data_IF_395013133462
#
_entry.id   IF_395013133462
#
_cell.length_a   1.000
_cell.length_b   1.000
_cell.length_c   1.000
_cell.angle_alpha   90.00
_cell.angle_beta   90.00
_cell.angle_gamma   90.00
#
_symmetry.space_group_name_H-M   'P 1'
#
loop_
_entity.id
_entity.type
_entity.pdbx_description
1 polymer ?
#
# COMPACT_ATOMS: atom_id res chain seq x y z
N UNK A 1 12.51 12.34 9.22
CA UNK A 1 12.40 13.72 10.67
C UNK A 1 12.44 12.49 11.69
N UNK A 2 12.21 13.38 13.28
CA UNK A 2 12.34 12.72 14.73
C UNK A 2 11.41 12.61 15.22
N UNK A 3 10.86 12.17 16.27
CA UNK A 3 9.72 12.31 17.38
C UNK A 3 9.89 11.89 18.63
N UNK A 4 10.20 12.21 19.67
CA UNK A 4 9.62 12.01 21.01
C UNK A 4 8.30 11.71 21.59
N UNK A 5 8.26 10.67 21.78
CA UNK A 5 6.50 9.68 21.88
C UNK A 5 6.27 9.01 22.93
N UNK A 6 5.53 8.85 23.44
CA UNK A 6 5.28 7.61 24.70
C UNK A 6 4.31 6.47 23.54
N UNK A 7 4.89 5.02 24.04
CA UNK A 7 4.68 4.12 23.54
C UNK A 7 3.09 3.75 24.29
N UNK A 8 2.37 3.24 23.44
CA UNK A 8 1.05 3.15 24.33
C UNK A 8 0.96 1.65 24.14
N UNK A 9 1.46 0.96 23.09
CA UNK A 9 1.11 -0.73 22.98
C UNK A 9 0.63 -0.94 21.29
N UNK A 10 0.04 -2.01 21.17
CA UNK A 10 -0.18 -2.49 19.93
C UNK A 10 -1.46 -3.19 20.23
N UNK A 11 -2.42 -3.66 19.14
CA UNK A 11 -3.27 -4.63 19.41
C UNK A 11 -3.55 -5.34 17.42
N UNK A 12 -3.95 -6.56 17.71
CA UNK A 12 -4.40 -6.65 16.45
C UNK A 12 -5.95 -6.45 15.80
N UNK A 13 -6.21 -6.35 14.31
CA UNK A 13 -6.84 -5.22 13.35
C UNK A 13 -7.25 -6.58 12.26
N UNK A 14 -8.29 -6.21 12.01
CA UNK A 14 -8.85 -7.04 10.53
C UNK A 14 -8.95 -6.47 9.25
N UNK A 15 -8.41 -5.30 9.28
CA UNK A 15 -8.51 -4.29 7.74
C UNK A 15 -6.85 -3.64 8.00
N UNK A 16 -6.46 -3.42 6.71
CA UNK A 16 -5.15 -2.73 6.90
C UNK A 16 -5.74 -1.30 6.45
N UNK A 17 -6.97 -0.62 6.86
CA UNK A 17 -7.53 0.76 6.67
C UNK A 17 -8.57 0.92 6.98
N UNK A 18 -8.92 1.99 7.96
CA UNK A 18 -10.49 2.66 8.31
C UNK A 18 -10.43 3.30 9.56
N UNK A 19 -11.43 4.29 9.49
CA UNK A 19 -11.20 4.98 10.72
C UNK A 19 -12.00 4.74 11.73
N UNK A 20 -12.60 3.91 12.08
CA UNK A 20 -13.94 3.27 13.14
C UNK A 20 -13.04 2.15 13.24
N UNK A 21 -12.88 0.72 12.69
CA UNK A 21 -11.87 0.17 13.00
C UNK A 21 -10.80 0.35 13.76
N UNK A 22 -9.86 1.85 13.33
CA UNK A 22 -8.44 2.04 14.09
C UNK A 22 -8.69 2.86 14.97
N UNK A 23 -9.97 3.73 15.56
CA UNK A 23 -10.49 3.98 16.53
C UNK A 23 -10.31 3.21 17.67
N UNK A 24 -11.60 2.20 17.27
CA UNK A 24 -11.62 0.79 18.34
C UNK A 24 -10.21 0.35 18.74
N UNK A 25 -9.58 0.12 17.82
CA UNK A 25 -8.50 -0.23 18.46
C UNK A 25 -7.27 0.53 19.19
N UNK A 26 -6.95 2.03 18.77
CA UNK A 26 -7.39 2.82 19.59
C UNK A 26 -7.64 2.71 21.16
N UNK A 27 -8.98 2.52 20.93
CA UNK A 27 -9.59 3.20 22.44
C UNK A 27 -9.44 1.57 23.28
N UNK A 28 -9.07 0.56 22.23
CA UNK A 28 -8.73 -0.66 23.31
C UNK A 28 -7.33 -0.65 24.07
N UNK A 29 -6.35 -0.04 23.17
CA UNK A 29 -4.52 0.29 23.47
C UNK A 29 -5.11 1.54 24.81
N UNK A 30 -5.36 2.27 24.47
CA UNK A 30 -5.81 3.40 25.74
C UNK A 30 -6.33 2.26 26.71
N UNK A 31 -7.15 1.84 26.60
CA UNK A 31 -7.82 1.18 27.96
C UNK A 31 -6.97 -0.17 28.48
N UNK A 32 -6.21 -0.68 27.83
CA UNK A 32 -5.04 -1.66 27.89
C UNK A 32 -3.57 -0.82 28.94
N UNK A 33 -3.49 0.20 28.42
CA UNK A 33 -2.25 0.86 28.71
C UNK A 33 -2.69 1.40 29.92
N UNK A 34 -3.80 2.28 30.71
CA UNK A 34 -4.07 2.49 31.55
C UNK A 34 -4.42 1.45 32.68
N UNK A 35 -5.47 0.45 31.84
CA UNK A 35 -5.35 -0.89 33.22
C UNK A 35 -3.83 -1.07 33.89
N UNK A 36 -2.61 -1.07 32.63
CA UNK A 36 -1.14 -2.22 33.49
C UNK A 36 -0.95 -1.06 34.92
N UNK A 37 -1.39 0.08 34.54
CA UNK A 37 -0.90 1.21 35.44
C UNK A 37 0.83 0.80 35.67
N UNK A 38 1.22 0.51 34.48
CA UNK A 38 2.80 0.65 34.26
C UNK A 38 3.00 2.23 33.61
N UNK A 39 4.49 2.61 33.78
CA UNK A 39 4.52 3.96 33.12
C UNK A 39 4.72 3.52 31.51
N UNK A 40 4.59 4.33 30.93
CA UNK A 40 4.77 4.39 28.77
C UNK A 40 5.89 4.25 28.82
N UNK A 41 6.71 3.30 27.71
CA UNK A 41 8.14 3.66 27.57
C UNK A 41 8.06 4.96 26.39
N UNK A 42 8.99 5.87 26.86
CA UNK A 42 9.98 6.76 26.33
C UNK A 42 10.30 6.15 24.74
N UNK A 43 10.00 6.58 23.38
CA UNK A 43 10.27 6.16 22.27
C UNK A 43 10.94 7.36 21.51
N UNK A 44 11.69 7.23 20.87
CA UNK A 44 12.02 8.18 19.91
C UNK A 44 11.58 7.72 17.97
N UNK A 45 10.25 8.22 17.52
CA UNK A 45 9.74 7.80 16.40
C UNK A 45 10.49 8.37 15.27
N UNK A 46 11.89 7.70 14.56
CA UNK A 46 12.37 8.16 13.11
C UNK A 46 11.07 7.74 12.25
N UNK A 47 10.93 8.89 10.97
CA UNK A 47 10.39 8.80 9.74
C UNK A 47 10.96 9.28 8.60
N UNK A 48 11.30 8.15 7.60
CA UNK A 48 11.98 8.41 6.36
C UNK A 48 11.20 7.83 5.24
N UNK A 49 11.30 8.39 3.93
CA UNK A 49 10.49 7.46 3.07
C UNK A 49 11.16 6.18 2.53
N UNK A 50 11.64 5.55 3.54
CA UNK A 50 11.99 4.09 3.74
C UNK A 50 11.03 3.59 4.80
N UNK A 51 10.31 4.22 5.78
CA UNK A 51 10.11 3.63 6.65
C UNK A 51 9.95 4.36 8.21
N UNK A 52 9.77 4.04 9.27
CA UNK A 52 9.74 4.06 10.74
C UNK A 52 10.42 3.15 11.45
N UNK A 53 11.55 4.02 12.23
CA UNK A 53 12.48 3.30 12.76
C UNK A 53 11.95 3.62 14.60
N UNK A 54 11.77 2.96 15.36
CA UNK A 54 12.20 3.05 17.04
C UNK A 54 12.64 2.53 17.47
N UNK A 55 13.37 4.00 18.63
CA UNK A 55 13.97 3.43 19.59
C UNK A 55 13.82 4.04 20.88
N UNK A 56 14.18 3.40 21.40
CA UNK A 56 14.27 3.37 23.01
C UNK A 56 14.67 4.87 23.73
N UNK A 57 14.33 5.67 24.11
CA UNK A 57 14.96 7.10 24.49
C UNK A 57 15.50 6.94 25.59
N UNK A 58 15.91 6.00 26.28
CA UNK A 58 17.08 6.00 27.85
C UNK A 58 18.06 5.35 27.12
N UNK A 59 17.94 4.15 26.66
CA UNK A 59 19.19 3.44 26.07
C UNK A 59 19.70 3.87 24.37
N UNK A 60 18.84 4.40 23.68
CA UNK A 60 18.90 4.61 22.38
C UNK A 60 19.21 3.50 21.22
N UNK A 61 18.45 2.08 22.12
CA UNK A 61 18.42 1.01 21.41
C UNK A 61 17.35 0.71 20.24
N UNK A 62 18.09 0.26 18.96
CA UNK A 62 16.38 0.13 18.01
C UNK A 62 15.80 -1.15 19.10
N UNK A 63 14.42 -0.78 18.80
CA UNK A 63 13.22 -1.50 19.09
C UNK A 63 12.70 -2.40 17.55
N UNK A 64 12.48 -1.17 16.75
CA UNK A 64 12.21 -1.80 15.66
C UNK A 64 12.07 -0.92 14.38
N UNK A 65 11.89 -1.53 12.98
CA UNK A 65 12.48 -1.30 11.74
C UNK A 65 11.28 -1.53 10.60
N UNK A 66 10.86 -0.75 10.49
CA UNK A 66 9.50 -0.88 9.62
C UNK A 66 9.41 -0.05 8.46
N UNK A 67 9.47 -0.68 7.80
CA UNK A 67 9.60 -0.68 5.99
C UNK A 67 8.01 0.12 5.46
N UNK A 68 8.55 1.04 4.62
CA UNK A 68 7.61 1.61 4.62
C UNK A 68 6.25 0.88 3.71
N UNK A 69 6.40 0.44 2.45
CA UNK A 69 5.47 -0.61 1.97
C UNK A 69 4.52 -1.86 2.98
N UNK A 70 5.00 -1.74 3.97
CA UNK A 70 4.51 -2.74 5.24
C UNK A 70 3.49 -1.81 6.49
N UNK A 71 3.60 -0.73 6.00
CA UNK A 71 2.38 0.30 6.79
C UNK A 71 1.41 1.20 6.17
N UNK A 72 -0.05 -0.14 6.45
CA UNK A 72 -0.91 0.66 5.34
C UNK A 72 -2.28 1.74 5.47
N UNK A 73 -1.96 2.13 6.92
CA UNK A 73 -2.16 3.37 7.48
C UNK A 73 -1.68 4.10 8.79
N UNK A 74 -2.01 5.06 8.60
CA UNK A 74 -1.42 6.35 9.98
C UNK A 74 -2.84 7.21 9.95
N UNK A 75 -2.68 7.73 11.47
CA UNK A 75 -3.83 8.73 11.41
C UNK A 75 -3.30 9.40 12.94
N UNK A 76 -3.84 10.54 13.47
CA UNK A 76 -4.39 11.16 14.48
C UNK A 76 -5.59 10.93 14.98
N UNK A 77 -5.61 9.96 16.31
CA UNK A 77 -6.81 9.62 16.63
C UNK A 77 -7.97 11.01 16.85
N UNK A 78 -9.26 10.47 16.38
CA UNK A 78 -10.46 11.74 16.49
C UNK A 78 -11.00 12.04 18.39
N UNK A 79 -11.08 10.77 18.85
CA UNK A 79 -11.41 11.16 20.32
C UNK A 79 -10.57 11.17 21.10
N UNK A 80 -9.14 10.37 20.62
CA UNK A 80 -8.03 10.55 21.53
C UNK A 80 -7.04 11.35 21.27
N UNK A 81 -7.00 13.16 20.90
CA UNK A 81 -6.32 13.71 20.20
C UNK A 81 -4.95 14.35 19.59
N UNK A 82 -4.68 13.59 20.87
CA UNK A 82 -3.32 13.37 21.74
C UNK A 82 -2.64 11.75 21.20
N UNK A 83 -3.05 10.97 20.41
CA UNK A 83 -2.50 9.69 20.10
C UNK A 83 -2.33 9.88 18.43
N UNK A 84 -1.10 9.69 17.84
CA UNK A 84 -0.71 8.90 16.85
C UNK A 84 -0.73 7.42 16.77
N UNK A 85 -1.14 6.91 15.42
CA UNK A 85 -1.24 5.94 15.54
C UNK A 85 -1.01 5.17 13.54
N UNK A 86 0.09 4.18 13.66
CA UNK A 86 -0.28 3.66 12.36
C UNK A 86 -1.02 1.70 12.19
N UNK A 87 -0.96 1.70 11.20
CA UNK A 87 -1.55 -0.03 10.83
C UNK A 87 -0.29 -0.71 10.10
N UNK A 88 0.35 -1.90 10.51
CA UNK A 88 1.25 -2.39 9.50
C UNK A 88 1.21 -3.69 9.83
N UNK A 89 1.67 -4.52 8.20
CA UNK A 89 1.35 -5.64 8.64
C UNK A 89 2.85 -6.14 9.81
N UNK A 90 2.51 -7.54 10.44
CA UNK A 90 3.60 -7.84 10.86
C UNK A 90 4.73 -8.68 10.28
N UNK A 91 6.02 -8.49 10.05
CA UNK A 91 7.22 -9.46 9.84
C UNK A 91 7.44 -10.99 9.89
N UNK A 92 7.24 -11.28 10.73
CA UNK A 92 7.06 -12.40 11.39
C UNK A 92 5.64 -13.66 10.91
N UNK A 93 4.58 -13.23 10.96
CA UNK A 93 3.67 -13.59 11.25
C UNK A 93 2.20 -12.97 9.73
N UNK A 94 2.64 -12.27 9.29
CA UNK A 94 1.49 -11.34 8.52
C UNK A 94 0.41 -10.97 8.46
N UNK A 95 -0.03 -10.63 9.81
CA UNK A 95 -0.94 -9.96 10.65
C UNK A 95 -1.09 -8.94 10.66
N UNK A 96 -1.74 -7.87 10.63
CA UNK A 96 -2.49 -6.51 10.63
C UNK A 96 -2.15 -6.40 11.97
N UNK A 97 -1.39 -5.05 12.42
CA UNK A 97 -0.86 -4.77 13.78
C UNK A 97 -1.36 -2.80 13.97
N UNK A 98 -2.00 -2.69 14.91
CA UNK A 98 -2.53 -1.47 14.65
C UNK A 98 -1.49 -0.94 16.55
N UNK A 99 -0.22 0.45 16.13
CA UNK A 99 0.26 0.51 17.26
C UNK A 99 0.25 1.88 17.59
N UNK A 100 -0.26 2.57 18.66
CA UNK A 100 -0.26 3.16 19.17
C UNK A 100 0.66 4.21 20.03
N UNK A 101 0.55 5.83 19.61
CA UNK A 101 1.56 6.51 20.62
C UNK A 101 1.27 7.71 21.03
N UNK A 102 1.28 8.25 22.55
CA UNK A 102 1.10 9.26 23.02
C UNK A 102 1.71 10.33 22.82
N UNK A 103 1.40 11.55 22.09
CA UNK A 103 1.73 12.53 22.41
C UNK A 103 1.69 13.47 23.16
N UNK A 104 2.54 14.84 23.07
CA UNK A 104 2.41 15.87 24.05
C UNK A 104 1.74 16.51 24.02
N UNK A 105 1.31 16.79 22.46
CA UNK A 105 -0.05 17.78 22.20
C UNK A 105 -0.49 17.60 20.96
N UNK A 106 -1.84 17.85 20.85
CA UNK A 106 -2.47 17.50 19.60
C UNK A 106 -1.94 17.95 18.04
N UNK A 107 -1.42 19.33 18.27
CA UNK A 107 -0.35 19.58 17.28
C UNK A 107 0.70 18.67 16.67
N UNK A 108 1.33 17.98 18.10
CA UNK A 108 2.39 16.97 17.51
C UNK A 108 1.82 15.83 17.11
N UNK A 109 0.70 15.16 17.29
CA UNK A 109 -0.03 13.69 16.66
C UNK A 109 -0.27 14.12 15.59
N UNK A 110 -1.14 15.19 14.96
CA UNK A 110 -0.97 15.62 13.67
C UNK A 110 0.15 15.83 12.73
N UNK A 111 1.55 16.49 13.24
CA UNK A 111 2.56 16.56 12.62
C UNK A 111 3.26 15.34 12.36
N UNK A 112 3.05 14.44 13.16
CA UNK A 112 4.05 12.51 13.34
C UNK A 112 3.01 12.31 11.98
N UNK A 113 1.70 12.35 11.56
CA UNK A 113 0.58 11.83 10.92
C UNK A 113 1.00 12.19 9.67
N UNK A 114 1.05 14.26 9.42
CA UNK A 114 1.81 14.60 7.80
C UNK A 114 2.83 14.50 7.41
N UNK A 115 3.95 14.08 8.39
CA UNK A 115 5.30 13.38 8.08
C UNK A 115 4.67 12.33 7.62
N UNK A 116 4.60 11.03 8.49
CA UNK A 116 4.29 9.71 7.33
C UNK A 116 3.79 9.66 5.87
N UNK A 117 2.32 10.55 6.38
CA UNK A 117 2.03 10.64 5.13
C UNK A 117 2.63 11.65 3.90
N UNK A 118 3.49 12.32 3.75
CA UNK A 118 5.01 13.00 2.98
C UNK A 118 5.61 11.76 2.94
N UNK A 119 6.55 10.77 3.39
CA UNK A 119 6.62 9.92 3.51
C UNK A 119 6.10 8.44 2.77
N UNK A 120 4.77 8.57 2.60
CA UNK A 120 4.58 7.40 1.67
C UNK A 120 4.43 8.28 0.52
N UNK A 121 3.77 9.27 0.03
CA UNK A 121 3.85 10.56 -1.27
C UNK A 121 5.30 10.29 -1.31
N UNK A 122 6.40 10.36 -1.37
CA UNK A 122 7.72 10.46 -1.64
C UNK A 122 8.37 8.96 -2.04
N UNK A 123 7.78 7.79 -0.98
CA UNK A 123 8.27 6.74 -1.38
C UNK A 123 7.72 5.57 -2.40
N UNK A 124 6.12 6.51 -3.02
CA UNK A 124 5.55 6.24 -4.08
C UNK A 124 6.07 6.49 -4.97
N UNK A 125 6.62 8.01 -5.68
CA UNK A 125 7.23 8.70 -6.59
C UNK A 125 8.52 7.91 -6.52
N UNK A 126 9.29 7.67 -5.62
CA UNK A 126 10.61 6.53 -6.00
C UNK A 126 10.39 5.42 -6.49
N UNK A 127 8.91 5.03 -6.18
CA UNK A 127 8.53 3.34 -6.57
C UNK A 127 8.66 3.30 -8.20
N UNK A 128 7.33 4.77 -8.70
CA UNK A 128 6.92 4.91 -9.85
C UNK A 128 8.06 5.24 -10.78
N UNK A 129 9.11 5.71 -10.49
CA UNK A 129 10.61 6.20 -11.45
C UNK A 129 11.29 4.70 -11.11
N UNK A 130 11.46 3.94 -10.37
CA UNK A 130 12.31 2.73 -10.57
C UNK A 130 11.69 1.78 -11.41
N UNK A 131 10.08 2.11 -11.23
CA UNK A 131 9.02 0.99 -12.23
C UNK A 131 9.39 1.29 -13.52
N UNK A 132 9.49 2.30 -14.04
CA UNK A 132 9.68 2.79 -15.70
C UNK A 132 10.68 2.79 -15.92
N UNK A 133 12.13 3.06 -15.20
CA UNK A 133 13.16 2.53 -15.76
C UNK A 133 13.44 0.78 -16.03
N UNK A 134 13.19 0.03 -15.10
CA UNK A 134 13.31 -1.19 -15.97
C UNK A 134 11.87 -1.42 -16.86
N UNK A 135 10.64 -0.91 -16.84
CA UNK A 135 10.56 -1.22 -18.19
C UNK A 135 11.20 -0.48 -19.28
N UNK A 136 11.92 0.31 -19.50
CA UNK A 136 12.63 1.02 -20.22
C UNK A 136 14.19 0.35 -21.00
N UNK A 137 14.65 -0.29 -19.38
CA UNK A 137 15.87 -1.25 -19.98
C UNK A 137 15.17 -3.08 -20.51
N UNK A 138 14.46 -3.30 -20.42
CA UNK A 138 13.89 -4.26 -21.23
C UNK A 138 13.64 -3.74 -22.42
N UNK A 139 12.69 -2.79 -22.75
CA UNK A 139 12.71 -2.31 -24.50
C UNK A 139 14.12 -2.08 -24.96
N UNK A 140 15.34 -1.60 -24.75
CA UNK A 140 16.39 -1.54 -25.11
C UNK A 140 17.37 -2.94 -25.46
N UNK A 141 16.72 -4.31 -24.84
CA UNK A 141 17.87 -5.37 -24.92
C UNK A 141 17.41 -6.37 -26.20
N UNK A 142 16.77 -6.26 -26.83
CA UNK A 142 16.34 -6.97 -27.91
C UNK A 142 17.18 -6.53 -29.32
N UNK A 143 17.91 -6.00 -29.64
CA UNK A 143 19.23 -5.78 -30.71
C UNK A 143 20.58 -5.95 -30.60
N UNK A 144 21.27 -6.99 -31.11
CA UNK A 144 22.67 -6.93 -30.26
C UNK A 144 23.11 -8.57 -30.50
N UNK A 145 23.22 -9.48 -31.20
CA UNK A 145 23.81 -10.26 -31.87
C UNK A 145 24.23 -10.28 -33.37
N UNK A 146 26.00 -9.52 -33.10
CA UNK A 146 26.94 -10.05 -34.11
C UNK A 146 26.58 -9.84 -35.65
N UNK A 147 27.49 -8.77 -36.01
CA UNK A 147 28.31 -8.63 -37.42
C UNK A 147 29.52 -8.03 -38.14
N UNK A 148 30.63 -7.81 -37.49
CA UNK A 148 31.76 -7.62 -38.75
C UNK A 148 32.45 -5.80 -38.00
N UNK A 149 33.43 -5.43 -38.15
CA UNK A 149 34.26 -4.69 -38.05
C UNK A 149 33.75 -3.67 -39.59
N UNK A 150 34.35 -2.67 -39.48
CA UNK A 150 35.46 -1.67 -40.27
C UNK A 150 35.92 -0.83 -39.72
N UNK A 151 36.83 -0.65 -39.81
CA UNK A 151 37.93 0.80 -39.44
C UNK A 151 37.37 2.18 -40.70
N UNK A 152 37.31 3.25 -39.93
CA UNK A 152 37.82 4.34 -41.46
C UNK A 152 37.85 5.45 -40.65
N UNK A 153 39.13 6.01 -41.22
CA UNK A 153 39.52 7.78 -40.60
C UNK A 153 39.17 8.20 -41.83
N UNK A 154 38.68 9.05 -41.84
CA UNK A 154 39.22 10.59 -42.46
C UNK A 154 38.56 11.51 -42.30
N UNK A 155 38.94 13.22 -42.81
CA UNK A 155 38.41 14.29 -42.33
C UNK A 155 37.70 15.12 -42.94
N UNK A 156 37.15 16.49 -42.49
CA UNK A 156 36.82 17.46 -43.00
C UNK A 156 36.31 17.76 -44.34
N UNK A 157 35.42 18.68 -44.54
CA UNK A 157 34.74 20.12 -44.98
C UNK A 157 33.30 20.26 -45.31
N UNK A 158 32.67 21.54 -44.72
CA UNK A 158 31.94 22.17 -44.74
C UNK A 158 31.02 22.19 -46.44
N UNK A 159 29.76 22.72 -45.23
CA UNK A 159 28.43 23.33 -46.45
C UNK A 159 27.54 23.51 -44.85
N UNK A 160 27.41 24.81 -44.38
CA UNK A 160 26.32 25.92 -44.86
C UNK A 160 24.83 26.34 -45.83
N UNK A 161 24.16 25.79 -44.78
CA UNK A 161 22.79 26.77 -44.51
C UNK A 161 22.22 26.46 -43.78
N UNK A 162 21.97 27.50 -42.32
CA UNK A 162 20.78 29.02 -42.01
C UNK A 162 19.57 27.75 -41.51
N UNK A 163 19.06 28.04 -40.33
CA UNK A 163 17.81 28.21 -39.91
C UNK A 163 17.43 27.89 -38.21
N UNK A 164 17.22 28.59 -37.28
CA UNK A 164 16.57 28.23 -35.97
C UNK A 164 17.18 28.73 -34.58
N UNK A 165 17.28 29.98 -33.90
CA UNK A 165 16.89 29.92 -32.89
C UNK A 165 15.77 29.91 -32.30
N UNK A 166 15.92 29.43 -30.86
CA UNK A 166 16.33 30.06 -29.57
C UNK A 166 16.99 29.54 -28.51
N UNK A 167 17.04 29.86 -27.92
CA UNK A 167 17.58 30.03 -25.82
C UNK A 167 16.95 28.46 -25.23
N UNK A 168 18.49 28.35 -24.57
CA UNK A 168 18.56 27.80 -23.41
C UNK A 168 17.86 29.08 -22.15
N UNK A 169 16.98 28.14 -21.01
CA UNK A 169 16.31 29.28 -20.06
C UNK A 169 16.32 28.64 -18.54
N UNK A 170 16.91 28.61 -17.56
CA UNK A 170 16.44 28.29 -16.48
C UNK A 170 15.11 29.01 -15.95
N UNK A 171 14.06 28.45 -15.34
CA UNK A 171 13.28 29.44 -14.11
C UNK A 171 12.67 28.29 -13.04
N UNK A 172 13.23 28.46 -11.90
CA UNK A 172 12.86 28.22 -10.72
C UNK A 172 11.23 29.32 -10.51
N UNK A 173 10.34 29.56 -9.77
CA UNK A 173 9.50 30.16 -8.71
C UNK A 173 8.27 30.48 -9.64
N UNK A 174 7.30 30.09 -8.25
CA UNK A 174 6.14 31.20 -8.15
C UNK A 174 5.50 30.59 -7.05
N UNK A 175 5.43 31.59 -6.31
CA UNK A 175 4.24 32.05 -4.85
C UNK A 175 2.96 32.27 -5.02
N UNK A 176 2.74 31.55 -3.98
CA UNK A 176 1.39 32.21 -2.93
C UNK A 176 0.39 33.12 -3.52
N UNK A 177 -0.65 32.86 -3.56
CA UNK A 177 -1.87 34.32 -2.87
C UNK A 177 -2.64 34.65 -4.00
N UNK A 178 -4.44 35.11 -4.04
CA UNK A 178 -4.45 35.00 -3.02
C UNK A 178 -5.95 35.42 -3.14
N UNK A 179 -7.75 35.03 -2.24
CA UNK A 179 -8.50 35.52 -1.87
C UNK A 179 -9.52 36.03 -2.40
N UNK A 180 -10.89 35.36 -2.22
CA UNK A 180 -11.89 35.55 -2.01
C UNK A 180 -12.65 36.42 -2.99
N UNK A 181 -14.40 36.02 -3.54
CA UNK A 181 -15.28 36.96 -4.15
C UNK A 181 -16.65 36.53 -2.96
N UNK A 182 -17.65 36.87 -2.77
CA UNK A 182 -18.52 37.31 -1.29
C UNK A 182 -19.54 36.21 -1.69
N UNK A 183 -20.33 35.89 -0.58
CA UNK A 183 -21.50 35.86 -0.23
C UNK A 183 -22.97 36.88 0.03
N UNK A 184 -24.30 36.53 0.81
CA UNK A 184 -25.47 36.63 0.99
C UNK A 184 -26.21 37.20 -0.72
N UNK A 185 -27.36 37.34 -0.60
CA UNK A 185 -28.42 37.21 -0.18
C UNK A 185 -29.98 36.33 -0.57
N UNK A 186 -30.69 35.76 0.59
CA UNK A 186 -31.22 35.99 1.43
C UNK A 186 -32.45 34.97 1.94
N UNK A 187 -33.31 34.95 2.51
CA UNK A 187 -34.87 33.97 2.56
C UNK A 187 -36.26 34.78 2.72
N UNK A 188 -36.88 34.15 2.31
CA UNK A 188 -38.83 34.45 2.51
C UNK A 188 -39.20 33.52 2.34
N UNK A 189 -40.64 33.22 2.74
CA UNK A 189 -41.21 31.92 3.57
C UNK A 189 -42.75 32.41 2.92
N UNK A 190 -43.84 31.15 3.06
CA UNK A 190 -45.35 30.69 2.87
C UNK A 190 -46.02 30.16 1.89
N UNK A 191 -46.40 28.91 2.63
CA UNK A 191 -47.53 28.26 2.66
C UNK A 191 -48.60 27.59 0.94
N UNK A 192 -48.60 26.44 1.55
CA UNK A 192 -49.68 25.38 0.63
C UNK A 192 -51.05 25.73 0.25
N UNK A 193 -51.96 24.92 -0.60
CA UNK A 193 -51.60 23.31 -0.74
C UNK A 193 -52.25 22.78 -2.68
N UNK A 194 -51.92 21.90 -2.96
CA UNK A 194 -53.49 20.99 -3.56
C UNK A 194 -53.45 21.26 -4.85
N UNK A 195 -53.31 20.71 -6.04
CA UNK A 195 -54.46 20.12 -6.89
C UNK A 195 -53.29 19.55 -7.97
N UNK A 196 -54.23 17.89 -8.22
CA UNK A 196 -53.66 17.02 -9.24
C UNK A 196 -54.53 17.43 -10.52
N UNK A 197 -54.08 17.66 -11.98
CA UNK A 197 -54.43 17.13 -12.78
C UNK A 197 -53.31 16.06 -14.36
N UNK A 198 -53.74 15.40 -14.75
CA UNK A 198 -52.75 15.27 -15.66
C UNK A 198 -53.24 15.73 -17.06
N UNK A 199 -51.55 15.82 -17.89
CA UNK A 199 -51.70 14.98 -19.43
C UNK A 199 -50.37 16.05 -20.21
N UNK A 200 -49.79 15.54 -20.69
CA UNK A 200 -48.67 15.04 -22.34
C UNK A 200 -48.47 16.54 -22.76
N UNK A 201 -47.01 16.63 -22.96
CA UNK A 201 -46.75 16.31 -24.42
C UNK A 201 -45.06 17.18 -24.62
N UNK A 202 -44.29 16.03 -25.09
CA UNK A 202 -42.71 16.76 -25.36
C UNK A 202 -41.87 17.11 -24.40
N UNK A 203 -40.53 16.57 -24.40
CA UNK A 203 -39.62 16.32 -25.34
C UNK A 203 -38.68 15.32 -25.21
N UNK A 204 -38.63 14.37 -26.22
CA UNK A 204 -37.72 13.11 -25.65
C UNK A 204 -36.13 13.11 -25.20
N UNK A 205 -35.71 12.18 -24.26
CA UNK A 205 -34.82 11.72 -24.20
C UNK A 205 -34.22 10.18 -23.67
N UNK A 206 -34.40 9.62 -24.34
CA UNK A 206 -34.42 8.00 -23.76
C UNK A 206 -33.60 7.59 -23.94
N UNK A 207 -32.62 7.06 -23.02
CA UNK A 207 -31.35 6.29 -22.63
C UNK A 207 -31.73 4.56 -22.36
N UNK A 208 -32.45 4.10 -23.36
CA UNK A 208 -32.91 2.28 -22.85
C UNK A 208 -31.37 1.71 -22.56
N UNK A 209 -31.09 1.10 -21.40
CA UNK A 209 -30.62 -0.38 -21.53
C UNK A 209 -30.92 -1.74 -21.75
N UNK A 210 -31.38 -1.88 -23.08
CA UNK A 210 -31.33 -2.85 -23.59
C UNK A 210 -30.18 -3.63 -23.75
N UNK A 211 -30.21 -4.16 -22.04
CA UNK A 211 -29.13 -5.32 -21.47
C UNK A 211 -29.24 -6.74 -22.25
N UNK A 212 -29.36 -7.09 -23.38
CA UNK A 212 -28.44 -8.62 -23.81
C UNK A 212 -29.36 -9.64 -22.79
N UNK A 213 -30.34 -10.20 -23.19
CA UNK A 213 -30.86 -10.98 -22.76
C UNK A 213 -30.38 -12.00 -23.26
N UNK A 214 -29.41 -12.21 -23.51
CA UNK A 214 -28.14 -13.87 -24.13
C UNK A 214 -27.26 -13.50 -22.94
N UNK A 215 -26.75 -12.52 -22.08
CA UNK A 215 -26.11 -12.82 -21.27
C UNK A 215 -26.43 -13.63 -20.04
N UNK A 216 -27.46 -13.57 -19.25
CA UNK A 216 -27.89 -13.70 -18.25
C UNK A 216 -28.37 -15.11 -18.18
N UNK A 217 -28.96 -15.74 -19.55
CA UNK A 217 -29.20 -17.26 -20.11
C UNK A 217 -27.61 -18.20 -19.78
N UNK A 218 -26.30 -17.26 -20.50
CA UNK A 218 -25.21 -17.57 -20.18
C UNK A 218 -24.47 -17.80 -18.52
N UNK A 219 -25.27 -16.59 -17.70
CA UNK A 219 -25.07 -16.97 -16.82
C UNK A 219 -25.67 -17.92 -15.43
N UNK A 220 -26.87 -18.39 -16.16
CA UNK A 220 -27.90 -18.68 -15.77
C UNK A 220 -27.37 -20.48 -16.22
N UNK A 221 -26.91 -21.01 -16.83
CA UNK A 221 -26.08 -22.50 -17.46
C UNK A 221 -24.63 -22.50 -16.58
N UNK A 222 -24.10 -21.33 -16.35
CA UNK A 222 -23.00 -21.32 -15.45
C UNK A 222 -23.22 -21.90 -13.53
N UNK A 223 -23.98 -21.33 -13.56
CA UNK A 223 -24.36 -21.84 -12.22
C UNK A 223 -24.84 -22.78 -12.07
N UNK A 224 -25.87 -23.58 -12.90
CA UNK A 224 -26.63 -24.66 -13.00
C UNK A 224 -25.61 -25.70 -13.20
N UNK A 225 -24.58 -25.63 -14.21
CA UNK A 225 -22.93 -26.54 -14.15
C UNK A 225 -22.14 -26.86 -12.83
N UNK A 226 -22.82 -26.09 -12.04
CA UNK A 226 -22.25 -25.95 -10.86
C UNK A 226 -22.93 -26.86 -9.54
N UNK A 227 -24.00 -26.38 -9.71
CA UNK A 227 -24.68 -28.07 -8.71
C UNK A 227 -25.19 -29.32 -8.98
N UNK A 228 -24.52 -29.42 -10.10
CA UNK A 228 -25.03 -31.29 -10.60
C UNK A 228 -23.70 -31.86 -10.74
N UNK A 229 -23.18 -32.51 -10.41
CA UNK A 229 -22.26 -33.38 -9.97
C UNK A 229 -21.89 -34.65 -11.07
N UNK A 230 -22.89 -35.01 -12.02
CA UNK A 230 -23.73 -35.82 -12.58
C UNK A 230 -22.96 -36.25 -14.35
N UNK A 231 -22.68 -34.74 -14.67
CA UNK A 231 -22.31 -34.58 -15.87
C UNK A 231 -20.80 -34.18 -16.53
N UNK A 232 -19.71 -34.88 -15.82
CA UNK A 232 -18.27 -34.73 -16.58
C UNK A 232 -18.26 -36.03 -17.50
N UNK A 233 -18.41 -36.19 -18.36
CA UNK A 233 -17.91 -36.60 -19.61
C UNK A 233 -16.79 -36.33 -19.68
N UNK A 234 -15.76 -37.08 -19.35
CA UNK A 234 -14.38 -36.56 -19.07
C UNK A 234 -14.12 -38.26 -18.52
N UNK A 235 -13.87 -38.62 -19.92
CA UNK A 235 -13.31 -40.39 -19.72
C UNK A 235 -12.31 -41.03 -19.13
N UNK A 236 -12.25 -40.91 -17.81
CA UNK A 236 -11.29 -41.73 -16.96
C UNK A 236 -12.26 -42.29 -15.97
N UNK A 237 -12.07 -44.00 -16.54
CA UNK A 237 -12.55 -45.58 -16.15
C UNK A 237 -12.12 -45.54 -14.62
N UNK A 238 -12.73 -45.64 -13.85
CA UNK A 238 -12.43 -46.23 -12.34
C UNK A 238 -11.74 -47.61 -11.94
N UNK A 239 -10.79 -47.72 -12.68
CA UNK A 239 -9.54 -48.99 -12.74
C UNK A 239 -8.45 -48.53 -11.69
N UNK A 240 -8.07 -47.53 -11.82
CA UNK A 240 -6.44 -46.77 -11.32
C UNK A 240 -6.34 -46.25 -10.77
N UNK A 241 -7.76 -47.42 -9.32
CA UNK A 241 -7.63 -47.01 -7.56
C UNK A 241 -7.33 -48.23 -6.74
N UNK A 242 -6.06 -48.93 -7.13
CA UNK A 242 -5.87 -50.24 -6.16
C UNK A 242 -4.17 -50.17 -6.67
N UNK A 243 -3.38 -49.72 -5.61
CA UNK A 243 -2.21 -50.29 -5.40
C UNK A 243 -2.17 -49.69 -4.21
N UNK A 244 -2.09 -50.13 -3.11
CA UNK A 244 -1.31 -49.31 -1.49
C UNK A 244 0.12 -49.46 -2.06
N UNK A 245 0.93 -48.09 -1.28
CA UNK A 245 2.04 -48.26 -0.10
C UNK A 245 2.28 -47.15 0.55
N UNK A 246 1.33 -47.11 1.74
CA UNK A 246 1.72 -45.54 2.01
C UNK A 246 2.64 -45.36 3.62
N UNK A 247 3.79 -44.49 2.99
CA UNK A 247 4.75 -43.95 4.02
C UNK A 247 4.10 -42.98 5.01
N UNK A 248 4.05 -43.35 6.21
CA UNK A 248 3.39 -42.20 7.25
C UNK A 248 4.75 -41.33 7.59
N UNK A 249 4.28 -40.09 8.15
CA UNK A 249 5.46 -38.93 8.78
C UNK A 249 5.89 -38.83 10.07
N UNK A 250 6.33 -40.04 10.06
CA UNK A 250 6.87 -40.33 11.76
C UNK A 250 8.29 -41.02 12.06
N UNK A 251 9.18 -40.32 11.31
CA UNK A 251 10.79 -40.60 11.74
C UNK A 251 12.05 -39.55 11.49
N UNK A 252 11.22 -37.82 11.84
CA UNK A 252 11.98 -36.89 11.70
C UNK A 252 12.45 -36.37 13.36
N UNK A 253 12.27 -37.54 14.78
CA UNK A 253 13.04 -37.03 16.04
C UNK A 253 14.35 -38.34 15.99
N UNK A 254 15.76 -38.00 15.81
CA UNK A 254 16.90 -38.33 16.31
C UNK A 254 18.11 -37.17 15.82
N UNK A 255 18.68 -36.47 16.51
CA UNK A 255 19.39 -35.42 16.48
C UNK A 255 20.90 -36.18 16.73
N UNK A 256 21.67 -35.95 16.34
CA UNK A 256 23.09 -36.41 16.59
C UNK A 256 23.79 -37.15 17.24
N UNK A 257 24.63 -37.86 17.18
CA UNK A 257 25.61 -39.00 17.71
C UNK A 257 26.75 -39.02 16.80
N UNK A 258 28.24 -38.89 16.96
CA UNK A 258 29.25 -39.09 16.50
C UNK A 258 29.86 -38.91 14.65
N UNK A 259 30.26 -38.30 14.55
CA UNK A 259 31.79 -38.41 13.94
C UNK A 259 32.63 -37.63 14.54
N UNK A 260 33.49 -37.73 15.42
CA UNK A 260 34.33 -36.52 15.54
C UNK A 260 36.14 -37.15 14.35
N UNK A 261 36.79 -35.87 14.34
CA UNK A 261 38.07 -36.27 14.01
C UNK A 261 38.55 -36.08 12.28
N UNK A 262 38.69 -35.15 11.86
CA UNK A 262 40.28 -35.11 10.84
C UNK A 262 40.62 -33.46 10.80
N UNK A 263 42.08 -33.51 11.45
CA UNK A 263 42.83 -31.86 11.60
C UNK A 263 43.71 -31.84 10.26
N UNK A 264 44.00 -30.89 10.17
CA UNK A 264 44.72 -30.24 9.64
C UNK A 264 45.56 -30.35 8.21
N UNK A 265 44.96 -29.14 7.53
CA UNK A 265 45.81 -28.17 6.69
C UNK A 265 45.25 -27.16 6.30
N UNK A 266 45.84 -26.04 6.84
CA UNK A 266 46.72 -24.80 6.16
C UNK A 266 47.40 -23.64 7.26
N UNK A 267 48.76 -23.63 7.13
CA UNK A 267 48.93 -22.31 8.10
C UNK A 267 50.24 -21.57 7.15
N UNK A 268 50.25 -20.85 6.42
CA UNK A 268 51.11 -19.50 5.94
C UNK A 268 50.46 -18.28 5.52
#
# INVERSE_FOLDING_TARGET
MAFNLKYLGMTLVEQPKGEELSAAAVKRIVATAKASGKKLQKVTLKVSPRGIILYDSASSQLIENISIYRISYCTADKMHDKVFMYIAQSQQNETLECHAFLCTKRKVAQAVTLTVAQSFRVAFEFWQAAKEEKEKRVKSGSDGEVTSSSQSESSASLASLKGGEVATGNLLDLEEGAIAVFATVGASHIDNPFIVHNNSSSVNNNIVWEIDDGLDEAFSRLAESRNNPQVLDIGVTTQDFQTDECLSPTDWDKTDVNAADRDDIFSF
#
